data_IF_288862123601
#
_entry.id   IF_288862123601
#
_cell.length_a   1.000
_cell.length_b   1.000
_cell.length_c   1.000
_cell.angle_alpha   90.00
_cell.angle_beta   90.00
_cell.angle_gamma   90.00
#
_symmetry.space_group_name_H-M   'P 1'
#
loop_
_entity.id
_entity.type
_entity.pdbx_description
1 polymer ?
#
# COMPACT_ATOMS: atom_id res chain seq x y z
N UNK A 1 16.28 -16.60 4.81
CA UNK A 1 16.26 -18.12 4.92
C UNK A 1 16.51 -18.83 6.13
N UNK A 2 17.19 -18.99 6.77
CA UNK A 2 17.61 -19.64 7.93
C UNK A 2 16.38 -18.75 9.54
N UNK A 3 16.44 -17.35 9.06
CA UNK A 3 15.68 -16.81 9.86
C UNK A 3 14.00 -17.11 10.44
N UNK A 4 13.49 -17.51 9.15
CA UNK A 4 12.21 -18.06 9.19
C UNK A 4 11.84 -19.27 9.69
N UNK A 5 12.84 -20.56 9.96
CA UNK A 5 12.95 -21.71 10.21
C UNK A 5 13.43 -21.48 11.80
N UNK A 6 14.20 -20.51 12.47
CA UNK A 6 14.06 -20.01 13.75
C UNK A 6 12.94 -19.57 13.97
N UNK A 7 12.40 -19.27 13.85
CA UNK A 7 10.79 -18.06 14.00
C UNK A 7 9.78 -19.14 14.71
N UNK A 8 9.46 -20.66 14.79
CA UNK A 8 8.79 -21.50 15.96
C UNK A 8 9.51 -22.26 16.50
N UNK A 9 10.91 -21.56 16.80
CA UNK A 9 11.99 -22.27 18.03
C UNK A 9 11.59 -20.92 18.99
N UNK A 10 11.76 -19.61 18.91
CA UNK A 10 11.22 -18.87 19.73
C UNK A 10 10.46 -19.41 20.82
N UNK A 11 10.54 -18.49 21.93
CA UNK A 11 10.01 -19.29 23.29
C UNK A 11 8.70 -19.46 23.25
N UNK A 12 7.46 -18.71 22.43
CA UNK A 12 5.86 -18.86 22.72
C UNK A 12 6.03 -19.68 21.76
N UNK A 13 5.87 -19.69 19.87
CA UNK A 13 5.62 -20.62 19.39
C UNK A 13 6.04 -22.22 20.13
N UNK A 14 7.31 -22.52 20.59
CA UNK A 14 7.44 -23.73 21.24
C UNK A 14 6.79 -23.99 22.15
N UNK A 15 6.51 -23.17 22.96
CA UNK A 15 5.25 -23.69 24.29
C UNK A 15 3.71 -23.47 23.13
N UNK A 16 3.78 -23.30 22.45
CA UNK A 16 2.02 -23.49 21.81
C UNK A 16 2.42 -24.78 21.39
N UNK A 17 3.27 -25.02 20.79
CA UNK A 17 3.72 -26.40 19.37
C UNK A 17 3.44 -27.88 20.91
N UNK A 18 4.35 -27.47 21.89
CA UNK A 18 4.26 -28.61 22.94
C UNK A 18 3.00 -28.38 23.45
N UNK A 19 2.75 -27.37 23.73
CA UNK A 19 1.03 -27.74 24.54
C UNK A 19 -0.07 -28.64 23.63
N UNK A 20 -0.18 -27.65 22.31
CA UNK A 20 -1.28 -28.65 21.43
C UNK A 20 -1.11 -29.73 21.17
N UNK A 21 0.40 -30.67 20.97
CA UNK A 21 0.65 -32.07 21.05
C UNK A 21 1.07 -32.69 22.04
N UNK A 22 1.47 -32.47 22.97
CA UNK A 22 1.73 -33.44 24.33
C UNK A 22 0.39 -33.67 25.13
N UNK A 23 -0.63 -32.47 25.70
CA UNK A 23 -1.79 -32.35 26.02
C UNK A 23 -2.66 -33.86 25.22
N UNK A 24 -2.65 -33.63 23.78
CA UNK A 24 -4.08 -34.21 23.44
C UNK A 24 -3.16 -35.82 23.46
N UNK A 25 -1.92 -35.56 23.25
CA UNK A 25 -0.78 -37.48 23.11
C UNK A 25 -1.75 -38.34 24.22
N UNK A 26 -1.65 -37.43 26.05
CA UNK A 26 -1.71 -38.01 26.94
C UNK A 26 -3.20 -38.22 27.00
N UNK A 27 -3.72 -37.28 26.90
CA UNK A 27 -5.60 -37.63 26.76
C UNK A 27 -6.20 -38.76 25.85
N UNK A 28 -5.92 -40.52 26.44
CA UNK A 28 -6.19 -41.10 25.31
C UNK A 28 -7.26 -41.91 24.79
N UNK A 29 -8.28 -41.35 25.64
CA UNK A 29 -9.65 -41.12 24.72
C UNK A 29 -11.07 -40.72 25.73
N UNK A 30 -12.40 -40.14 24.94
CA UNK A 30 -13.45 -39.38 25.73
C UNK A 30 -13.64 -38.42 25.00
N UNK A 31 -14.82 -37.80 25.87
CA UNK A 31 -15.44 -36.88 25.25
C UNK A 31 -14.38 -35.37 26.09
N UNK A 32 -13.92 -35.56 27.19
CA UNK A 32 -12.66 -34.47 27.78
C UNK A 32 -11.78 -34.31 26.73
N UNK A 33 -11.06 -36.11 26.33
CA UNK A 33 -10.17 -35.42 25.80
C UNK A 33 -10.39 -35.12 24.11
N UNK A 34 -11.74 -35.04 23.32
CA UNK A 34 -11.96 -34.65 22.08
C UNK A 34 -12.41 -32.96 22.04
N UNK A 35 -12.96 -32.72 23.40
CA UNK A 35 -13.45 -31.25 23.78
C UNK A 35 -11.96 -30.68 24.01
N UNK A 36 -10.77 -31.13 24.91
CA UNK A 36 -9.53 -30.27 24.80
C UNK A 36 -9.02 -30.40 23.50
N UNK A 37 -9.12 -31.67 23.07
CA UNK A 37 -8.18 -31.03 21.54
C UNK A 37 -8.94 -30.55 20.34
N UNK A 38 -10.06 -30.23 20.29
CA UNK A 38 -10.65 -29.15 19.41
C UNK A 38 -10.44 -27.82 19.80
N UNK A 39 -10.42 -27.81 21.49
CA UNK A 39 -9.93 -26.40 22.05
C UNK A 39 -8.87 -26.29 21.72
N UNK A 40 -7.63 -26.74 22.05
CA UNK A 40 -6.46 -26.82 21.57
C UNK A 40 -6.21 -26.37 19.69
N UNK A 41 -6.79 -26.96 19.13
CA UNK A 41 -6.58 -27.08 17.45
C UNK A 41 -7.39 -25.51 17.24
N UNK A 42 -8.42 -25.24 18.04
CA UNK A 42 -8.67 -23.62 18.04
C UNK A 42 -8.02 -22.48 17.86
N UNK A 43 -6.99 -23.04 19.20
CA UNK A 43 -6.16 -22.27 19.91
C UNK A 43 -4.95 -21.82 18.44
N UNK A 44 -4.39 -23.26 18.12
CA UNK A 44 -3.70 -22.86 17.16
C UNK A 44 -3.74 -22.62 15.88
N UNK A 45 -4.64 -22.76 15.54
CA UNK A 45 -5.68 -22.38 13.82
C UNK A 45 -4.96 -20.17 14.73
N UNK A 46 -5.77 -19.93 15.54
CA UNK A 46 -5.96 -18.60 16.30
C UNK A 46 -4.53 -17.76 15.97
N UNK A 47 -3.69 -18.98 16.77
CA UNK A 47 -2.02 -18.02 16.40
C UNK A 47 -1.26 -18.31 15.65
N UNK A 48 -2.01 -19.02 14.57
CA UNK A 48 -1.24 -19.50 12.75
C UNK A 48 -1.73 -17.78 12.01
N UNK A 49 -3.47 -17.83 11.96
CA UNK A 49 -3.91 -16.28 11.50
C UNK A 49 -3.44 -15.36 12.40
N UNK A 50 -2.94 -14.86 14.09
CA UNK A 50 -2.42 -13.80 14.22
C UNK A 50 -1.09 -13.98 13.73
N UNK A 51 -0.03 -14.91 13.78
CA UNK A 51 1.10 -14.91 12.79
C UNK A 51 1.08 -14.24 11.61
N UNK A 52 0.00 -14.43 10.76
CA UNK A 52 -0.49 -13.82 9.33
C UNK A 52 -0.08 -12.07 9.61
N UNK A 53 -1.37 -11.55 10.45
CA UNK A 53 -1.67 -10.18 10.68
C UNK A 53 -0.71 -9.88 11.58
N UNK A 54 -0.04 -10.49 12.59
CA UNK A 54 1.72 -9.50 13.05
C UNK A 54 2.48 -9.49 11.82
N UNK A 55 2.63 -10.61 11.62
CA UNK A 55 3.64 -10.54 10.13
C UNK A 55 3.63 -9.54 9.50
N UNK A 56 2.58 -9.70 8.62
CA UNK A 56 2.05 -8.62 8.10
C UNK A 56 2.02 -6.60 8.21
N UNK A 57 1.68 -6.86 9.68
CA UNK A 57 2.11 -5.33 10.32
C UNK A 57 3.08 -4.98 10.53
N UNK A 58 4.53 -5.94 10.01
CA UNK A 58 5.99 -5.49 10.06
C UNK A 58 6.52 -5.89 11.43
N UNK A 59 5.47 -6.89 12.63
CA UNK A 59 5.61 -7.64 13.75
C UNK A 59 6.92 -8.89 13.22
N UNK A 60 8.22 -8.64 12.82
CA UNK A 60 8.86 -10.42 12.80
C UNK A 60 8.90 -11.11 14.07
N UNK A 61 8.78 -10.28 15.34
CA UNK A 61 8.78 -11.34 15.97
C UNK A 61 7.15 -12.36 16.29
N UNK A 62 7.42 -13.70 16.61
CA UNK A 62 5.85 -13.89 17.18
C UNK A 62 5.10 -13.63 17.82
N UNK A 63 3.69 -13.54 17.78
CA UNK A 63 2.83 -12.66 18.73
C UNK A 63 2.92 -13.69 20.34
N UNK A 64 2.56 -12.99 21.24
CA UNK A 64 2.59 -13.50 22.53
C UNK A 64 1.85 -14.42 22.20
N UNK A 65 2.17 -15.72 23.40
CA UNK A 65 1.00 -17.03 23.87
C UNK A 65 -0.34 -16.54 23.84
N UNK A 66 -0.62 -15.78 24.29
CA UNK A 66 -2.03 -15.58 24.99
C UNK A 66 -2.75 -14.95 23.74
N UNK A 67 -2.06 -14.61 22.68
CA UNK A 67 -2.93 -14.76 21.33
C UNK A 67 -3.77 -16.03 21.09
N UNK A 68 -2.95 -16.93 21.23
CA UNK A 68 -3.58 -18.76 20.68
C UNK A 68 -4.73 -18.16 21.58
N UNK A 69 -4.86 -18.01 22.39
CA UNK A 69 -6.55 -18.40 23.70
C UNK A 69 -7.30 -17.06 23.43
N UNK A 70 -6.88 -16.31 22.90
CA UNK A 70 -7.46 -15.05 22.71
C UNK A 70 -9.03 -16.02 21.83
N UNK A 71 -10.26 -14.94 22.15
CA UNK A 71 -11.79 -15.66 21.53
C UNK A 71 -11.92 -15.56 20.25
N UNK A 72 -12.20 -16.71 19.58
CA UNK A 72 -12.85 -16.34 18.18
C UNK A 72 -11.27 -17.84 17.53
N UNK A 73 -10.73 -18.79 18.08
CA UNK A 73 -10.23 -19.75 17.41
C UNK A 73 -10.94 -20.91 16.90
N UNK A 74 -12.23 -20.82 17.69
CA UNK A 74 -13.02 -22.08 17.36
C UNK A 74 -13.66 -22.00 16.06
N UNK A 75 -13.84 -20.28 16.08
CA UNK A 75 -14.92 -19.94 14.64
C UNK A 75 -14.02 -19.95 13.50
N UNK A 76 -12.64 -19.53 13.59
CA UNK A 76 -11.47 -19.55 12.27
C UNK A 76 -11.35 -21.12 12.17
N UNK A 77 -11.82 -22.20 12.55
CA UNK A 77 -11.57 -23.67 12.36
C UNK A 77 -12.71 -23.54 11.87
N UNK A 78 -14.24 -23.64 12.25
CA UNK A 78 -14.85 -23.70 11.37
C UNK A 78 -15.17 -23.13 10.38
N UNK A 79 -14.86 -21.70 10.09
CA UNK A 79 -14.49 -21.16 8.51
C UNK A 79 -13.59 -21.73 7.72
N UNK A 80 -13.03 -22.29 8.42
CA UNK A 80 -11.45 -23.16 7.37
C UNK A 80 -11.81 -24.32 6.89
N UNK A 81 -12.96 -25.55 7.98
CA UNK A 81 -13.63 -26.43 7.43
C UNK A 81 -14.55 -26.44 6.08
N UNK A 82 -15.29 -25.59 6.47
CA UNK A 82 -16.17 -24.72 5.65
C UNK A 82 -15.17 -24.46 4.13
N UNK A 83 -14.70 -23.70 4.23
CA UNK A 83 -13.59 -23.39 3.04
C UNK A 83 -13.22 -24.72 2.42
N UNK A 84 -12.66 -25.99 3.11
CA UNK A 84 -12.01 -27.18 2.38
C UNK A 84 -12.98 -27.74 2.10
N UNK A 85 -14.44 -28.09 3.20
CA UNK A 85 -15.25 -28.38 2.31
C UNK A 85 -16.35 -28.15 0.97
N UNK A 86 -16.34 -26.66 0.75
CA UNK A 86 -16.80 -25.87 0.06
C UNK A 86 -15.82 -26.05 -1.62
N UNK A 87 -15.33 -26.24 -1.05
CA UNK A 87 -13.83 -26.34 -2.54
C UNK A 87 -13.69 -27.44 -2.76
N UNK A 88 -14.18 -28.73 -1.73
CA UNK A 88 -13.74 -29.99 -1.97
C UNK A 88 -15.32 -30.65 -2.72
N UNK A 89 -16.20 -30.01 -2.15
CA UNK A 89 -17.44 -30.42 -2.97
C UNK A 89 -17.66 -29.80 -4.64
N UNK A 90 -16.91 -28.47 -4.49
CA UNK A 90 -16.59 -27.75 -5.70
C UNK A 90 -15.95 -28.72 -7.11
N UNK A 91 -14.68 -29.31 -6.56
CA UNK A 91 -13.47 -30.43 -7.40
C UNK A 91 -14.33 -31.54 -7.84
N UNK A 92 -15.19 -31.90 -6.45
CA UNK A 92 -15.86 -33.47 -7.22
C UNK A 92 -17.16 -33.25 -7.94
N UNK A 93 -17.92 -31.88 -7.39
CA UNK A 93 -18.60 -31.41 -8.94
C UNK A 93 -18.10 -31.64 -10.21
N UNK A 94 -17.04 -30.63 -10.51
CA UNK A 94 -16.73 -30.62 -11.42
C UNK A 94 -15.80 -31.78 -12.34
N UNK A 95 -15.74 -32.90 -11.81
CA UNK A 95 -15.24 -34.32 -11.83
C UNK A 95 -16.35 -35.15 -12.05
N UNK A 96 -17.38 -34.68 -11.74
CA UNK A 96 -18.52 -36.20 -12.20
C UNK A 96 -18.95 -35.09 -13.08
N UNK A 97 -19.31 -33.66 -13.33
CA UNK A 97 -20.14 -33.60 -14.47
C UNK A 97 -19.30 -33.42 -15.77
N UNK A 98 -17.58 -32.43 -15.90
CA UNK A 98 -16.88 -32.65 -16.43
C UNK A 98 -15.92 -33.71 -16.67
N UNK A 99 -15.69 -34.39 -15.93
CA UNK A 99 -15.03 -35.81 -15.75
C UNK A 99 -13.15 -35.96 -15.50
N UNK A 100 -12.23 -37.10 -14.97
CA UNK A 100 -11.70 -36.80 -14.39
C UNK A 100 -10.51 -35.85 -14.36
N UNK A 101 -10.63 -35.69 -16.23
CA UNK A 101 -9.49 -34.38 -16.62
C UNK A 101 -9.43 -33.38 -15.84
N UNK A 102 -10.85 -32.29 -16.06
CA UNK A 102 -11.18 -31.14 -15.43
C UNK A 102 -11.30 -31.58 -14.05
N UNK A 103 -11.62 -32.68 -13.42
CA UNK A 103 -11.38 -32.79 -12.11
C UNK A 103 -9.95 -32.34 -11.58
N UNK A 104 -9.37 -33.26 -12.05
CA UNK A 104 -7.82 -32.33 -11.83
C UNK A 104 -7.05 -31.52 -12.05
N UNK A 105 -7.27 -30.53 -13.16
CA UNK A 105 -7.12 -29.29 -13.20
C UNK A 105 -8.30 -28.57 -12.54
N UNK A 106 -8.91 -29.00 -11.99
CA UNK A 106 -10.01 -27.98 -10.85
C UNK A 106 -9.35 -27.84 -9.50
N UNK A 107 -8.99 -29.82 -8.88
CA UNK A 107 -7.62 -29.46 -8.09
C UNK A 107 -6.75 -28.70 -7.90
N UNK A 108 -5.69 -28.73 -8.98
CA UNK A 108 -4.52 -28.10 -9.61
C UNK A 108 -4.76 -26.61 -8.68
N UNK A 109 -5.68 -26.26 -9.36
CA UNK A 109 -6.21 -24.67 -9.34
C UNK A 109 -6.90 -24.25 -8.03
N UNK A 110 -7.28 -25.58 -7.38
CA UNK A 110 -7.89 -24.89 -5.94
C UNK A 110 -6.74 -24.85 -4.72
N UNK A 111 -5.15 -25.90 -5.19
CA UNK A 111 -4.46 -25.99 -4.61
C UNK A 111 -3.46 -24.83 -4.67
N UNK A 112 -3.28 -24.47 -5.79
CA UNK A 112 -2.90 -23.21 -6.26
C UNK A 112 -2.97 -22.05 -5.81
N UNK A 113 -4.74 -21.61 -5.18
CA UNK A 113 -5.46 -20.80 -4.64
C UNK A 113 -5.60 -20.97 -3.35
N UNK A 114 -5.01 -21.96 -2.45
CA UNK A 114 -5.00 -22.03 -1.49
C UNK A 114 -4.33 -21.30 -0.34
N UNK A 115 -3.49 -21.19 -0.75
CA UNK A 115 -2.66 -19.49 0.12
C UNK A 115 -3.16 -18.09 -0.32
N UNK A 116 -3.82 -17.48 -1.24
CA UNK A 116 -4.58 -16.62 -1.59
C UNK A 116 -5.84 -16.31 -0.67
N UNK A 117 -6.49 -17.72 -0.66
CA UNK A 117 -7.60 -17.76 0.47
C UNK A 117 -7.26 -17.58 1.66
N UNK A 118 -6.07 -18.23 2.32
CA UNK A 118 -5.88 -18.19 3.75
C UNK A 118 -5.37 -16.66 4.00
N UNK A 119 -4.87 -16.10 2.70
CA UNK A 119 -4.33 -14.45 2.99
C UNK A 119 -5.91 -14.01 2.92
N UNK A 120 -6.58 -13.28 2.33
CA UNK A 120 -7.86 -13.29 2.26
C UNK A 120 -8.58 -13.39 3.53
N UNK A 121 -8.65 -14.67 4.08
CA UNK A 121 -9.33 -15.01 5.52
C UNK A 121 -9.20 -14.26 6.48
N UNK A 122 -7.73 -13.91 6.23
CA UNK A 122 -6.77 -13.20 7.45
C UNK A 122 -7.05 -11.86 7.45
N UNK A 123 -6.92 -11.49 6.17
CA UNK A 123 -7.48 -9.84 5.91
C UNK A 123 -8.84 -9.37 6.44
N UNK A 124 -9.53 -10.35 5.82
CA UNK A 124 -11.00 -9.75 5.48
C UNK A 124 -11.77 -10.33 6.72
N UNK A 125 -11.44 -11.65 7.51
CA UNK A 125 -12.15 -12.29 8.61
C UNK A 125 -13.42 -12.57 7.62
N UNK A 126 -13.80 -12.78 6.47
CA UNK A 126 -15.28 -13.37 5.90
C UNK A 126 -14.96 -14.63 4.89
N UNK A 127 -15.81 -15.53 4.97
CA UNK A 127 -15.66 -16.66 4.12
C UNK A 127 -16.16 -16.27 2.54
N UNK A 128 -17.34 -15.88 2.75
CA UNK A 128 -17.65 -14.94 0.94
C UNK A 128 -16.57 -14.68 0.77
N UNK A 129 -15.93 -13.80 1.12
CA UNK A 129 -15.00 -12.25 0.19
C UNK A 129 -13.63 -13.44 -0.03
N UNK A 130 -13.00 -14.01 0.58
CA UNK A 130 -12.17 -15.08 0.49
C UNK A 130 -12.37 -16.32 -0.61
N UNK A 131 -13.69 -16.57 -0.54
CA UNK A 131 -13.78 -17.86 -1.71
C UNK A 131 -14.07 -17.17 -3.14
N UNK A 132 -14.60 -16.06 -3.20
CA UNK A 132 -14.51 -15.01 -4.58
C UNK A 132 -13.40 -15.21 -5.55
N UNK A 133 -13.67 -15.63 -6.97
CA UNK A 133 -12.60 -16.28 -7.43
C UNK A 133 -11.73 -14.54 -8.01
N UNK A 134 -13.04 -13.76 -7.92
CA UNK A 134 -12.13 -12.48 -8.41
C UNK A 134 -11.11 -11.50 -7.51
N UNK A 135 -11.60 -12.46 -6.00
CA UNK A 135 -10.47 -11.72 -4.94
C UNK A 135 -9.94 -12.11 -5.38
N UNK A 136 -9.65 -13.85 -4.46
CA UNK A 136 -8.36 -14.73 -4.61
C UNK A 136 -7.03 -14.09 -5.92
N UNK A 137 -7.93 -14.44 -7.13
CA UNK A 137 -7.38 -14.21 -8.34
C UNK A 137 -6.62 -12.45 -8.70
N UNK A 138 -7.70 -11.71 -8.26
CA UNK A 138 -6.45 -10.20 -8.06
C UNK A 138 -5.53 -10.00 -7.15
N UNK A 139 -5.79 -10.71 -6.24
CA UNK A 139 -4.88 -10.77 -4.82
C UNK A 139 -3.30 -11.36 -5.54
N UNK A 140 -3.39 -12.82 -6.25
CA UNK A 140 -2.43 -13.39 -7.05
C UNK A 140 -1.94 -12.36 -8.06
N UNK A 141 -2.84 -11.83 -8.73
CA UNK A 141 -2.01 -11.10 -9.60
C UNK A 141 -1.65 -9.62 -9.47
N UNK A 142 -1.85 -9.05 -8.02
CA UNK A 142 -1.33 -7.79 -7.26
C UNK A 142 0.06 -8.24 -6.88
N UNK A 143 0.31 -9.14 -6.41
CA UNK A 143 1.42 -10.13 -6.06
C UNK A 143 2.16 -10.49 -7.37
N UNK A 144 1.84 -10.93 -8.06
CA UNK A 144 2.41 -11.52 -9.20
C UNK A 144 3.57 -12.38 -9.60
N UNK A 145 4.78 -12.41 -10.18
CA UNK A 145 5.65 -13.76 -9.36
C UNK A 145 6.18 -14.17 -8.12
N UNK A 146 6.08 -13.06 -7.50
CA UNK A 146 6.41 -13.52 -5.75
C UNK A 146 5.36 -14.24 -5.40
N UNK A 147 4.35 -14.72 -5.89
CA UNK A 147 2.96 -15.47 -5.43
C UNK A 147 3.73 -16.63 -5.64
N UNK A 148 3.58 -17.08 -7.05
CA UNK A 148 4.52 -18.25 -7.62
C UNK A 148 6.11 -19.33 -6.41
N UNK A 149 6.35 -17.94 -6.40
CA UNK A 149 7.88 -18.39 -5.55
C UNK A 149 7.53 -18.81 -4.11
N UNK A 150 6.25 -17.83 -3.32
CA UNK A 150 6.27 -18.56 -2.18
C UNK A 150 5.54 -19.88 -2.33
N UNK A 151 4.63 -19.51 -3.46
CA UNK A 151 3.78 -21.03 -3.12
C UNK A 151 4.94 -22.27 -3.64
N UNK A 152 5.92 -21.92 -4.34
CA UNK A 152 6.79 -23.00 -4.76
C UNK A 152 7.78 -23.57 -3.06
N UNK A 153 8.01 -22.49 -2.38
CA UNK A 153 8.53 -22.76 -1.12
C UNK A 153 7.33 -23.39 0.07
N UNK A 154 6.38 -23.20 -0.18
CA UNK A 154 4.88 -24.01 0.74
C UNK A 154 4.99 -25.70 0.35
N UNK A 155 5.27 -25.35 -1.12
CA UNK A 155 5.03 -26.77 -1.47
C UNK A 155 5.94 -28.06 -1.11
N UNK A 156 7.71 -27.25 -0.93
CA UNK A 156 8.55 -28.16 -0.69
C UNK A 156 8.85 -28.02 1.08
N UNK A 157 8.03 -27.06 1.54
CA UNK A 157 8.10 -27.56 2.77
C UNK A 157 6.93 -28.44 3.61
N UNK A 158 5.78 -28.47 2.82
CA UNK A 158 4.85 -29.49 2.96
C UNK A 158 5.26 -31.04 2.38
N UNK A 159 5.92 -30.93 1.59
CA UNK A 159 6.79 -32.38 0.74
C UNK A 159 7.74 -32.64 1.73
N UNK A 160 8.58 -31.54 2.24
CA UNK A 160 9.63 -31.91 3.55
C UNK A 160 9.07 -32.73 4.70
N UNK A 161 7.76 -32.17 5.20
CA UNK A 161 7.16 -32.35 6.38
C UNK A 161 6.50 -33.89 5.83
N UNK A 162 5.90 -33.81 4.85
CA UNK A 162 5.50 -35.37 4.37
C UNK A 162 6.88 -36.69 4.47
N UNK A 163 7.95 -36.43 4.05
CA UNK A 163 9.02 -37.24 4.36
C UNK A 163 9.24 -37.28 5.83
N UNK A 164 9.50 -36.08 6.58
CA UNK A 164 9.33 -36.47 7.75
C UNK A 164 8.42 -36.80 8.78
N UNK A 165 7.41 -37.06 8.28
CA UNK A 165 5.93 -37.85 9.18
C UNK A 165 6.17 -39.33 8.49
N UNK A 166 6.75 -39.93 7.38
CA UNK A 166 6.99 -40.94 7.39
C UNK A 166 8.52 -41.96 7.86
N UNK A 167 9.04 -40.61 7.59
CA UNK A 167 10.56 -41.60 9.16
C UNK A 167 10.26 -41.28 10.67
N UNK A 168 9.14 -40.95 10.74
CA UNK A 168 8.71 -40.77 12.53
C UNK A 168 8.12 -42.13 12.18
N UNK A 169 7.28 -42.59 11.86
CA UNK A 169 6.47 -43.78 11.29
C UNK A 169 7.02 -45.03 11.65
N UNK A 170 8.16 -44.70 10.68
CA UNK A 170 9.33 -46.06 10.55
C UNK A 170 10.30 -46.18 11.32
N UNK A 171 10.72 -45.20 12.11
CA UNK A 171 11.34 -45.11 13.41
C UNK A 171 11.14 -45.39 14.49
N UNK A 172 10.08 -44.88 15.27
CA UNK A 172 9.29 -44.69 16.96
C UNK A 172 8.22 -45.36 16.80
N UNK A 173 7.79 -45.84 17.95
CA UNK A 173 6.28 -46.32 18.38
C UNK A 173 5.47 -45.22 17.99
N UNK A 174 4.26 -45.94 17.70
CA UNK A 174 3.19 -45.48 17.46
C UNK A 174 2.84 -43.86 18.08
N UNK A 175 2.73 -44.26 19.33
CA UNK A 175 2.47 -43.03 20.51
C UNK A 175 3.69 -41.70 20.22
N UNK A 176 4.52 -42.99 20.26
CA UNK A 176 6.00 -40.94 19.96
C UNK A 176 6.16 -40.52 18.67
N UNK A 177 5.45 -41.56 17.07
CA UNK A 177 5.20 -40.93 16.04
C UNK A 177 4.36 -39.66 15.95
N UNK A 178 2.87 -40.16 16.71
CA UNK A 178 2.04 -39.14 16.14
C UNK A 178 2.07 -38.20 17.61
N UNK A 179 2.85 -38.08 18.55
CA UNK A 179 3.44 -36.50 18.72
C UNK A 179 4.76 -35.79 18.25
N UNK A 180 5.77 -36.32 17.95
CA UNK A 180 6.33 -35.65 16.79
C UNK A 180 6.58 -35.62 15.56
N UNK A 181 4.84 -35.92 14.97
CA UNK A 181 4.36 -35.88 13.97
C UNK A 181 3.07 -34.23 14.10
N UNK A 182 2.63 -34.37 15.01
CA UNK A 182 1.98 -33.10 15.85
C UNK A 182 2.99 -32.15 15.82
N UNK A 183 4.12 -32.20 16.13
CA UNK A 183 5.02 -31.31 16.12
C UNK A 183 5.72 -30.90 15.09
N UNK A 184 5.69 -31.28 14.27
CA UNK A 184 6.38 -31.18 13.19
C UNK A 184 5.16 -30.41 12.18
N UNK A 185 4.22 -30.76 12.33
CA UNK A 185 3.14 -30.17 11.59
C UNK A 185 2.61 -28.58 12.02
N UNK A 186 2.72 -28.46 13.15
CA UNK A 186 2.72 -27.36 14.10
C UNK A 186 3.72 -26.62 13.30
N UNK A 187 5.18 -26.95 13.81
CA UNK A 187 6.32 -26.31 12.87
C UNK A 187 6.02 -26.15 12.15
N UNK A 188 5.89 -26.88 11.12
CA UNK A 188 5.97 -26.36 9.34
C UNK A 188 4.95 -25.25 9.21
N UNK A 189 3.58 -25.81 10.21
CA UNK A 189 2.27 -24.72 9.73
C UNK A 189 3.12 -23.23 10.58
N UNK A 190 3.44 -23.23 11.12
CA UNK A 190 3.91 -21.85 11.86
C UNK A 190 5.19 -21.11 10.73
N UNK A 191 5.75 -21.76 10.21
CA UNK A 191 6.34 -21.54 9.04
C UNK A 191 5.77 -20.50 7.76
N UNK A 192 4.98 -21.56 7.44
CA UNK A 192 3.92 -21.31 6.36
C UNK A 192 3.56 -20.42 6.46
N UNK A 193 2.47 -20.07 7.83
CA UNK A 193 1.86 -18.80 7.88
C UNK A 193 2.87 -17.62 8.18
N UNK A 194 3.86 -17.86 8.69
CA UNK A 194 4.85 -16.41 9.18
C UNK A 194 5.17 -16.29 7.65
N UNK A 195 5.67 -17.50 6.09
CA UNK A 195 6.02 -16.87 5.11
C UNK A 195 4.93 -15.95 4.35
N UNK A 196 3.85 -15.85 4.82
CA UNK A 196 2.53 -15.63 4.17
C UNK A 196 1.88 -14.30 4.72
N UNK A 197 2.33 -14.18 6.02
CA UNK A 197 2.22 -12.95 6.28
C UNK A 197 3.67 -11.83 6.01
N UNK A 198 4.84 -12.53 6.07
CA UNK A 198 5.64 -11.75 5.44
C UNK A 198 5.85 -11.28 3.60
N UNK A 199 5.13 -12.28 2.86
CA UNK A 199 4.29 -11.76 1.68
C UNK A 199 3.56 -10.63 1.78
N UNK A 200 2.47 -10.57 2.66
CA UNK A 200 1.65 -9.42 2.56
C UNK A 200 2.72 -8.01 2.60
N UNK A 201 3.59 -8.18 3.90
CA UNK A 201 4.36 -7.26 4.76
C UNK A 201 5.20 -6.43 3.73
N UNK A 202 5.54 -7.59 2.91
CA UNK A 202 6.67 -6.96 1.68
C UNK A 202 5.81 -6.18 0.27
N UNK A 203 4.55 -6.84 0.17
CA UNK A 203 3.45 -6.39 -0.42
C UNK A 203 2.41 -5.03 -0.49
N UNK A 204 2.37 -4.93 0.76
CA UNK A 204 1.87 -4.03 1.53
C UNK A 204 1.46 -2.25 0.63
N UNK A 205 2.32 -2.08 0.00
CA UNK A 205 2.25 -1.02 -0.56
C UNK A 205 1.62 -1.15 -2.21
N UNK A 206 1.63 -2.10 -2.48
CA UNK A 206 0.91 -2.79 -3.79
C UNK A 206 -0.53 -3.00 -3.46
N UNK A 207 -0.53 -3.66 -2.47
CA UNK A 207 -2.01 -4.19 -1.46
C UNK A 207 -2.89 -3.11 -0.79
N UNK A 208 -2.68 -1.68 -1.31
CA UNK A 208 -3.15 -0.74 -0.82
C UNK A 208 -3.52 -0.50 0.74
N UNK A 209 -2.51 -1.62 1.97
CA UNK A 209 -3.15 -1.73 2.95
C UNK A 209 -2.08 -0.52 3.81
N UNK A 210 -2.30 0.45 4.37
CA UNK A 210 -1.70 1.20 5.41
C UNK A 210 -1.61 0.70 6.58
N UNK A 211 -0.72 -0.05 7.23
CA UNK A 211 -0.74 -0.38 8.85
C UNK A 211 -0.52 1.20 9.96
N UNK A 212 -1.97 0.98 10.60
CA UNK A 212 -2.24 2.40 11.42
C UNK A 212 -1.42 1.73 12.55
N UNK A 213 0.55 2.14 12.70
CA UNK A 213 1.01 1.68 13.89
C UNK A 213 1.26 3.11 14.72
N UNK A 214 0.85 3.12 16.13
CA UNK A 214 1.38 4.22 16.94
C UNK A 214 2.24 3.10 17.47
N UNK A 215 3.45 3.37 17.93
CA UNK A 215 4.22 2.73 19.39
C UNK A 215 4.49 1.01 18.17
N UNK A 216 5.89 0.87 17.73
CA UNK A 216 6.51 -0.09 17.66
C UNK A 216 7.89 0.38 17.68
N UNK A 217 8.86 -0.32 18.60
CA UNK A 217 10.12 -0.39 18.30
C UNK A 217 10.79 -1.27 17.44
N UNK A 218 11.85 -0.25 17.14
CA UNK A 218 12.31 -1.02 15.98
C UNK A 218 13.10 -2.32 15.69
N UNK A 219 12.54 -3.35 15.61
CA UNK A 219 13.89 -4.51 15.82
C UNK A 219 13.79 -5.09 14.37
N UNK A 220 14.31 -3.94 13.66
CA UNK A 220 14.52 -4.84 11.91
C UNK A 220 15.76 -6.05 11.46
N UNK A 221 16.17 -6.25 11.14
CA UNK A 221 16.77 -6.61 10.67
C UNK A 221 17.82 -5.36 9.83
N UNK A 222 18.48 -4.65 10.77
CA UNK A 222 18.79 -3.01 11.19
C UNK A 222 18.38 -2.08 9.85
N UNK A 223 17.58 -1.04 10.20
CA UNK A 223 17.29 -0.08 8.86
C UNK A 223 17.85 -0.09 7.91
N UNK A 224 17.63 -0.31 6.55
CA UNK A 224 17.98 -0.29 5.32
C UNK A 224 18.61 1.07 5.58
N UNK A 225 20.07 0.99 5.83
CA UNK A 225 20.45 2.54 5.49
C UNK A 225 19.81 3.28 4.53
N UNK A 226 19.54 4.90 4.87
CA UNK A 226 19.10 5.16 3.70
C UNK A 226 20.39 5.44 2.08
N UNK A 227 21.53 5.04 2.46
CA UNK A 227 22.55 4.23 2.04
C UNK A 227 21.99 3.29 1.08
N UNK A 228 21.99 2.22 1.51
CA UNK A 228 21.50 0.70 0.87
C UNK A 228 20.19 0.99 0.31
N UNK A 229 19.46 1.89 0.64
CA UNK A 229 17.83 2.36 -0.12
C UNK A 229 18.71 3.12 -1.50
N UNK A 230 19.31 4.13 -1.58
CA UNK A 230 19.64 4.79 -2.34
C UNK A 230 20.71 3.42 -3.57
N UNK A 231 21.67 3.18 -2.82
CA UNK A 231 22.16 1.68 -3.84
C UNK A 231 21.30 0.83 -4.63
N UNK A 232 20.28 0.48 -3.60
CA UNK A 232 19.48 -0.27 -4.75
C UNK A 232 18.51 0.32 -5.64
N UNK A 233 18.19 1.97 -5.46
CA UNK A 233 17.70 2.30 -6.33
C UNK A 233 19.10 2.68 -7.85
N UNK A 234 20.07 3.06 -7.03
CA UNK A 234 20.93 2.70 -8.50
C UNK A 234 20.89 1.30 -9.33
N UNK A 235 21.29 0.55 -8.49
CA UNK A 235 21.36 -0.74 -9.05
C UNK A 235 20.23 -1.10 -10.43
N UNK A 236 18.66 -0.87 -9.35
CA UNK A 236 17.70 -0.43 -10.37
C UNK A 236 17.76 0.10 -12.06
N UNK A 237 18.02 0.90 -11.33
CA UNK A 237 18.25 2.04 -12.59
C UNK A 237 19.31 1.59 -13.92
N UNK A 238 19.99 0.98 -13.22
CA UNK A 238 21.08 0.42 -14.32
C UNK A 238 20.37 -0.44 -15.06
N UNK A 239 19.80 -1.38 -14.44
CA UNK A 239 18.81 -2.38 -14.69
C UNK A 239 17.59 -2.13 -15.54
N UNK A 240 17.36 -0.94 -15.51
CA UNK A 240 16.03 -0.66 -16.56
C UNK A 240 15.27 -1.17 -15.85
N UNK A 241 14.76 -1.11 -14.84
CA UNK A 241 13.56 -0.94 -14.00
C UNK A 241 13.62 0.03 -13.27
N UNK A 242 12.72 0.90 -13.73
CA UNK A 242 12.56 2.70 -13.69
C UNK A 242 11.15 2.66 -12.58
N UNK A 243 10.25 1.46 -12.50
CA UNK A 243 9.25 1.37 -11.68
C UNK A 243 9.70 0.96 -10.06
N UNK A 244 10.53 0.09 -10.26
CA UNK A 244 10.88 -0.45 -8.88
C UNK A 244 11.66 0.61 -8.16
N UNK A 245 12.76 1.18 -9.17
CA UNK A 245 13.37 2.25 -8.66
C UNK A 245 12.73 3.57 -8.37
N UNK A 246 11.68 3.78 -8.55
CA UNK A 246 10.87 4.97 -8.31
C UNK A 246 9.85 4.59 -7.26
N UNK A 247 9.55 3.45 -7.20
CA UNK A 247 8.38 2.99 -5.41
C UNK A 247 10.05 2.91 -4.38
N UNK A 248 11.19 2.37 -4.62
CA UNK A 248 12.05 2.50 -3.59
C UNK A 248 12.45 3.93 -3.00
N UNK A 249 12.81 4.82 -4.27
CA UNK A 249 13.08 6.25 -3.79
C UNK A 249 11.60 7.31 -3.50
N UNK A 250 10.82 6.70 -3.55
CA UNK A 250 9.26 7.73 -2.87
C UNK A 250 9.18 7.28 -1.75
N UNK A 251 9.11 5.42 -1.35
CA UNK A 251 9.49 5.53 -0.11
C UNK A 251 10.44 6.03 1.03
N UNK A 252 11.74 6.18 0.40
CA UNK A 252 13.09 7.23 1.04
C UNK A 252 12.46 9.06 1.13
N UNK A 253 12.00 8.88 0.08
CA UNK A 253 11.46 10.45 0.17
C UNK A 253 10.25 10.96 1.14
N UNK A 254 9.40 10.06 1.56
CA UNK A 254 8.40 10.24 2.37
C UNK A 254 8.77 10.37 3.77
N UNK A 255 9.87 9.42 3.96
CA UNK A 255 10.57 9.65 5.25
C UNK A 255 11.87 11.08 5.26
N UNK A 256 12.39 11.66 4.15
CA UNK A 256 13.00 12.40 4.18
C UNK A 256 12.44 13.69 3.07
N UNK A 257 11.68 13.94 3.64
CA UNK A 257 10.64 15.02 2.73
C UNK A 257 11.77 16.51 2.49
N UNK A 258 12.67 16.36 3.18
CA UNK A 258 13.82 17.81 3.23
C UNK A 258 15.04 17.55 2.20
N UNK A 259 14.39 16.49 1.39
CA UNK A 259 16.21 15.93 0.50
C UNK A 259 15.63 16.30 -0.83
N UNK A 260 16.23 17.03 -0.93
CA UNK A 260 15.69 17.77 -2.42
C UNK A 260 16.07 16.96 -3.51
N UNK A 261 17.60 17.14 -3.19
CA UNK A 261 17.93 16.15 -4.00
C UNK A 261 17.63 15.03 -4.47
N UNK A 262 16.42 13.97 -3.63
CA UNK A 262 16.01 12.65 -3.96
C UNK A 262 14.96 12.80 -4.47
N UNK A 263 13.80 14.08 -4.20
CA UNK A 263 13.02 14.41 -4.41
C UNK A 263 13.09 14.91 -6.24
N UNK A 264 14.05 15.46 -6.40
CA UNK A 264 14.22 15.96 -8.15
C UNK A 264 14.69 14.34 -8.61
N UNK A 265 15.34 13.80 -8.09
CA UNK A 265 15.57 12.30 -8.88
C UNK A 265 14.27 11.57 -8.86
N UNK A 266 13.52 11.57 -7.80
CA UNK A 266 12.35 10.96 -8.04
C UNK A 266 11.27 11.30 -9.31
N UNK A 267 11.08 12.48 -9.20
CA UNK A 267 10.83 13.50 -10.42
C UNK A 267 10.85 13.40 -11.73
N UNK A 268 12.63 12.93 -12.04
CA UNK A 268 13.03 12.59 -13.07
C UNK A 268 12.95 11.38 -13.30
N UNK A 269 12.59 10.39 -12.68
CA UNK A 269 12.72 9.03 -12.67
C UNK A 269 11.35 8.60 -12.77
N UNK A 270 9.90 9.43 -12.38
CA UNK A 270 8.65 9.45 -12.78
C UNK A 270 8.32 9.84 -14.16
N UNK A 271 9.66 10.93 -14.51
CA UNK A 271 9.18 11.61 -16.29
C UNK A 271 9.56 10.97 -16.93
N UNK A 272 10.70 9.73 -16.56
CA UNK A 272 10.63 8.62 -18.08
C UNK A 272 10.19 7.37 -17.64
N UNK A 273 9.73 7.06 -16.58
CA UNK A 273 9.08 5.60 -16.61
C UNK A 273 7.29 6.08 -17.14
N UNK A 274 7.04 7.59 -17.22
CA UNK A 274 5.54 7.72 -17.43
C UNK A 274 4.30 7.15 -16.72
N UNK A 275 5.02 7.18 -15.07
CA UNK A 275 3.54 6.98 -14.20
C UNK A 275 3.11 7.89 -13.97
N UNK A 276 2.10 8.53 -14.47
CA UNK A 276 1.40 9.63 -14.08
C UNK A 276 0.86 9.86 -13.41
N UNK A 277 0.00 8.26 -12.57
CA UNK A 277 -1.02 8.12 -11.50
C UNK A 277 0.59 8.43 -10.18
N UNK A 278 1.84 7.91 -10.26
CA UNK A 278 2.97 8.56 -9.38
C UNK A 278 2.51 10.30 -9.26
N UNK A 279 3.06 10.17 -10.50
CA UNK A 279 3.19 11.95 -10.74
C UNK A 279 2.30 13.07 -10.14
N UNK A 280 1.12 12.73 -10.11
CA UNK A 280 -0.26 13.00 -9.78
C UNK A 280 -0.23 12.96 -8.16
N UNK A 281 0.04 11.53 -7.74
CA UNK A 281 0.08 11.40 -5.87
C UNK A 281 1.18 12.39 -5.04
N UNK A 282 2.14 12.78 -5.78
CA UNK A 282 3.37 12.94 -5.69
C UNK A 282 3.80 14.65 -5.99
N UNK A 283 2.49 15.28 -6.61
CA UNK A 283 2.45 16.89 -7.27
C UNK A 283 2.83 17.12 -6.33
N UNK A 284 1.78 17.23 -5.19
CA UNK A 284 1.69 18.58 -4.49
C UNK A 284 3.38 18.59 -3.71
N UNK A 285 3.90 17.33 -3.66
CA UNK A 285 5.64 17.45 -2.70
C UNK A 285 6.39 18.68 -3.73
N UNK A 286 6.55 17.85 -5.20
CA UNK A 286 6.95 18.79 -6.02
C UNK A 286 7.02 19.71 -6.44
N UNK A 287 5.80 20.33 -6.43
CA UNK A 287 5.79 22.14 -6.31
C UNK A 287 5.79 22.94 -4.94
N UNK A 288 6.01 21.83 -3.87
CA UNK A 288 6.28 22.35 -2.72
C UNK A 288 8.31 22.35 -2.82
N UNK A 289 8.47 21.65 -3.19
CA UNK A 289 9.75 21.75 -3.13
C UNK A 289 10.37 22.63 -4.71
N UNK A 290 9.60 22.86 -5.54
CA UNK A 290 9.84 23.68 -6.69
C UNK A 290 10.36 24.55 -6.62
N UNK A 291 8.51 25.05 -5.82
CA UNK A 291 8.57 26.62 -4.87
C UNK A 291 9.52 26.77 -4.28
N UNK A 292 9.98 26.53 -3.10
CA UNK A 292 10.93 26.69 -2.50
C UNK A 292 12.08 26.61 -2.78
N UNK A 293 12.62 25.78 -4.02
CA UNK A 293 13.76 25.96 -4.13
C UNK A 293 14.15 27.01 -5.95
N UNK A 294 12.67 27.62 -6.25
CA UNK A 294 12.80 28.76 -6.91
C UNK A 294 13.46 27.84 -8.37
N UNK A 295 12.89 26.91 -9.05
CA UNK A 295 12.50 25.97 -10.00
C UNK A 295 11.71 26.03 -10.66
N UNK A 296 11.38 26.82 -11.16
CA UNK A 296 10.16 27.57 -11.83
C UNK A 296 10.15 26.70 -13.23
N UNK A 297 11.23 26.36 -13.68
CA UNK A 297 11.44 25.81 -15.15
C UNK A 297 10.31 23.72 -14.74
N UNK A 298 10.90 23.57 -13.86
CA UNK A 298 10.90 22.12 -12.84
C UNK A 298 8.88 21.99 -12.93
N UNK A 299 8.72 23.08 -12.15
CA UNK A 299 7.60 23.62 -11.74
C UNK A 299 6.23 23.17 -12.84
N UNK A 300 6.69 24.02 -13.77
CA UNK A 300 5.90 24.58 -15.56
C UNK A 300 6.16 22.97 -16.30
N UNK A 301 6.74 22.23 -16.04
CA UNK A 301 6.83 20.92 -16.80
C UNK A 301 6.13 20.26 -15.98
N UNK A 302 5.84 19.73 -14.58
CA UNK A 302 4.86 19.02 -13.89
C UNK A 302 4.03 19.23 -14.44
N UNK A 303 3.31 20.79 -14.34
CA UNK A 303 1.68 20.93 -14.03
C UNK A 303 1.31 20.58 -15.60
N UNK A 304 2.56 21.41 -16.60
CA UNK A 304 1.14 21.00 -17.70
C UNK A 304 1.51 19.59 -18.08
N UNK A 305 2.06 18.93 -17.81
CA UNK A 305 2.27 17.45 -17.92
C UNK A 305 1.02 16.41 -17.31
N UNK A 306 0.45 17.25 -16.13
CA UNK A 306 -0.70 16.96 -15.18
C UNK A 306 -1.97 17.67 -16.16
N UNK A 307 -1.85 18.45 -16.60
CA UNK A 307 -2.87 19.33 -17.32
C UNK A 307 -3.22 18.49 -18.73
N UNK A 308 -2.34 18.30 -19.11
CA UNK A 308 -2.43 17.38 -20.47
C UNK A 308 -2.90 16.27 -20.12
N UNK A 309 -2.97 15.53 -18.52
CA UNK A 309 -3.53 14.42 -18.57
C UNK A 309 -5.09 14.43 -18.23
N UNK A 310 -4.78 15.03 -17.27
CA UNK A 310 -6.17 15.69 -16.18
C UNK A 310 -6.45 16.83 -16.45
N UNK A 311 -7.02 17.54 -17.38
CA UNK A 311 -7.08 19.10 -17.67
C UNK A 311 -8.55 19.44 -15.90
N UNK A 312 -8.82 18.48 -15.60
CA UNK A 312 -9.69 18.76 -14.37
C UNK A 312 -8.96 18.78 -12.77
N UNK A 313 -7.93 18.32 -12.57
CA UNK A 313 -6.97 18.10 -11.71
C UNK A 313 -6.49 19.50 -11.21
N UNK A 314 -6.41 20.02 -9.46
CA UNK A 314 -6.16 21.19 -9.32
C UNK A 314 -5.44 20.71 -8.06
N UNK A 315 -4.63 21.70 -7.46
CA UNK A 315 -4.02 21.68 -6.30
C UNK A 315 -5.34 22.03 -5.12
N UNK A 316 -4.81 21.21 -4.11
CA UNK A 316 -5.89 21.35 -3.12
C UNK A 316 -5.86 22.77 -2.37
N UNK A 317 -4.35 22.70 -2.14
CA UNK A 317 -4.27 24.06 -1.31
C UNK A 317 -4.02 25.79 -2.59
N UNK A 318 -4.59 26.53 -1.95
CA UNK A 318 -4.82 28.35 -2.32
C UNK A 318 -3.59 28.26 -2.82
N UNK A 319 -2.72 28.83 -1.31
CA UNK A 319 -1.56 29.49 -1.28
C UNK A 319 -0.07 28.46 -2.45
N UNK A 320 -0.37 27.32 -2.41
CA UNK A 320 0.58 26.51 -3.69
C UNK A 320 -0.13 26.91 -5.42
N UNK A 321 -1.61 26.69 -5.27
CA UNK A 321 -1.89 27.17 -6.48
C UNK A 321 -1.46 28.58 -7.16
N UNK A 322 -1.70 29.47 -6.16
CA UNK A 322 -1.63 30.68 -6.64
C UNK A 322 -0.05 30.79 -6.75
N UNK A 323 0.86 30.45 -6.00
CA UNK A 323 2.01 31.00 -6.30
C UNK A 323 2.83 30.01 -7.35
N UNK A 324 1.87 28.58 -7.90
CA UNK A 324 2.61 27.97 -9.35
C UNK A 324 1.87 29.27 -10.37
N UNK A 325 0.49 29.76 -10.15
CA UNK A 325 0.34 30.54 -11.26
C UNK A 325 0.86 31.59 -11.28
N UNK A 326 1.74 32.55 -10.57
CA UNK A 326 2.08 33.56 -10.51
C UNK A 326 3.72 33.55 -11.05
N UNK A 327 4.45 31.79 -10.89
CA UNK A 327 5.59 31.47 -11.15
C UNK A 327 5.31 30.99 -13.03
N UNK A 328 3.97 30.99 -13.29
CA UNK A 328 3.69 30.15 -14.49
C UNK A 328 3.38 31.67 -15.59
N UNK A 329 3.12 32.80 -14.97
CA UNK A 329 3.04 34.24 -15.52
C UNK A 329 4.02 34.68 -15.70
N UNK A 330 5.07 34.54 -14.79
CA UNK A 330 6.46 35.19 -14.54
C UNK A 330 7.12 34.30 -15.56
N UNK A 331 6.90 33.19 -16.36
CA UNK A 331 7.67 32.60 -17.22
C UNK A 331 6.95 32.95 -18.02
N UNK A 332 6.21 33.19 -18.28
CA UNK A 332 5.06 33.28 -20.19
C UNK A 332 4.31 32.28 -20.11
N UNK A 333 3.81 31.22 -19.26
CA UNK A 333 3.34 30.40 -19.51
C UNK A 333 1.86 30.50 -19.10
N UNK A 334 1.16 32.08 -20.16
CA UNK A 334 -0.22 32.55 -20.15
C UNK A 334 -1.51 31.40 -19.53
N UNK A 335 -1.20 30.06 -20.12
CA UNK A 335 -2.09 29.10 -20.59
C UNK A 335 -2.35 28.93 -19.33
N UNK A 336 -1.01 28.21 -18.52
CA UNK A 336 -0.39 27.29 -17.37
C UNK A 336 -1.73 28.21 -16.42
N UNK A 337 -1.33 29.04 -15.98
CA UNK A 337 -1.71 30.60 -15.24
C UNK A 337 -3.23 30.64 -15.16
N UNK A 338 -3.72 30.67 -16.44
CA UNK A 338 -4.96 30.74 -16.29
C UNK A 338 -5.87 29.45 -15.93
N UNK A 339 -5.15 28.02 -16.42
CA UNK A 339 -6.12 26.87 -15.85
C UNK A 339 -5.38 27.03 -14.11
N UNK A 340 -4.79 27.40 -13.90
CA UNK A 340 -4.48 27.34 -12.31
C UNK A 340 -5.43 28.44 -11.73
N UNK A 341 -5.71 29.43 -12.36
CA UNK A 341 -6.81 30.50 -11.83
C UNK A 341 -8.41 30.06 -12.19
N UNK A 342 -8.10 28.96 -12.64
CA UNK A 342 -9.91 28.81 -13.25
C UNK A 342 -10.68 28.40 -12.00
N UNK A 343 -12.19 29.50 -11.95
CA UNK A 343 -12.45 29.00 -11.04
C UNK A 343 -12.48 29.38 -9.27
N UNK A 344 -11.18 30.00 -9.35
CA UNK A 344 -10.26 30.05 -7.90
C UNK A 344 -11.20 30.22 -6.81
N UNK A 345 -11.65 31.82 -6.85
CA UNK A 345 -12.87 32.06 -5.87
C UNK A 345 -14.25 31.57 -5.76
N UNK A 346 -14.51 29.84 -6.60
CA UNK A 346 -15.21 29.45 -6.22
C UNK A 346 -14.63 27.94 -5.32
N UNK A 347 -13.42 27.61 -5.95
CA UNK A 347 -13.02 26.39 -4.89
C UNK A 347 -12.24 26.90 -3.55
N UNK A 348 -11.51 28.12 -3.52
CA UNK A 348 -10.86 28.74 -2.24
C UNK A 348 -11.59 29.48 -1.74
N UNK A 349 -13.05 29.58 -1.59
CA UNK A 349 -13.79 30.69 -0.70
C UNK A 349 -13.47 31.04 0.48
N UNK A 350 -12.99 29.62 0.86
CA UNK A 350 -12.43 29.94 3.01
C UNK A 350 -11.26 31.23 2.91
N UNK A 351 -10.08 30.87 1.94
CA UNK A 351 -9.49 31.63 1.83
C UNK A 351 -8.83 33.04 1.02
N UNK A 352 -10.09 34.13 1.80
CA UNK A 352 -10.27 35.20 1.23
C UNK A 352 -8.59 36.07 0.70
N UNK A 353 -8.08 36.44 1.22
CA UNK A 353 -6.17 36.64 1.22
C UNK A 353 -6.15 36.39 -0.52
N UNK A 354 -5.41 35.15 -0.40
CA UNK A 354 -5.23 34.54 -1.55
C UNK A 354 -6.59 34.65 -2.78
N UNK A 355 -7.65 34.75 -2.35
CA UNK A 355 -8.54 34.45 -3.52
C UNK A 355 -8.47 35.92 -4.05
N UNK A 356 -8.46 36.98 -3.31
CA UNK A 356 -7.66 37.97 -3.80
C UNK A 356 -6.89 38.94 -4.67
N UNK A 357 -5.73 38.44 -4.43
CA UNK A 357 -4.44 37.95 -5.07
C UNK A 357 -4.52 37.48 -6.58
N UNK A 358 -5.36 35.95 -6.26
CA UNK A 358 -5.58 35.17 -7.86
C UNK A 358 -6.51 36.45 -8.52
N UNK A 359 -7.11 37.35 -8.12
CA UNK A 359 -8.79 37.75 -9.09
C UNK A 359 -7.47 39.22 -9.44
N UNK A 360 -6.39 39.25 -8.89
CA UNK A 360 -5.74 40.75 -9.05
C UNK A 360 -4.86 39.93 -10.38
N UNK A 361 -4.35 38.88 -10.46
CA UNK A 361 -3.37 38.26 -10.73
C UNK A 361 -4.22 37.98 -12.22
N UNK A 362 -5.29 37.16 -12.03
CA UNK A 362 -6.17 37.61 -13.17
C UNK A 362 -6.44 38.59 -14.02
N UNK A 363 -6.70 39.47 -13.57
CA UNK A 363 -6.96 41.07 -14.02
C UNK A 363 -5.22 41.49 -15.12
N UNK A 364 -4.42 41.23 -14.01
CA UNK A 364 -3.36 41.47 -14.88
C UNK A 364 -3.33 40.81 -16.24
N UNK A 365 -2.90 39.13 -15.96
CA UNK A 365 -3.40 38.47 -17.42
C UNK A 365 -4.26 39.04 -18.25
N UNK A 366 -5.56 39.51 -18.39
CA UNK A 366 -6.52 39.82 -19.09
C UNK A 366 -5.93 41.13 -19.23
N UNK A 367 -5.28 42.09 -19.08
CA UNK A 367 -5.25 43.44 -19.38
C UNK A 367 -3.88 43.05 -20.33
N UNK A 368 -2.84 42.53 -19.86
CA UNK A 368 -1.62 42.62 -20.59
C UNK A 368 -1.66 41.31 -21.84
N UNK A 369 -1.79 40.80 -21.34
CA UNK A 369 -2.13 39.30 -22.45
C UNK A 369 -2.81 39.19 -23.44
N UNK A 370 -4.40 39.07 -23.01
CA UNK A 370 -5.66 39.27 -23.15
C UNK A 370 -5.84 40.67 -24.32
N UNK A 371 -4.98 41.51 -23.91
CA UNK A 371 -5.70 42.94 -24.50
C UNK A 371 -7.18 43.40 -24.01
N UNK A 372 -7.48 42.69 -22.85
CA UNK A 372 -9.09 43.11 -22.41
C UNK A 372 -9.26 44.37 -20.80
N UNK A 373 -8.89 45.01 -21.53
CA UNK A 373 -8.94 46.14 -19.91
C UNK A 373 -10.41 46.11 -19.01
N UNK A 374 -11.23 45.69 -19.97
CA UNK A 374 -12.84 46.14 -19.61
C UNK A 374 -13.14 44.89 -18.65
N UNK A 375 -12.49 43.67 -19.03
CA UNK A 375 -12.45 42.68 -17.95
C UNK A 375 -12.06 42.28 -17.25
N UNK A 376 -10.59 43.25 -17.11
CA UNK A 376 -9.70 43.18 -16.38
C UNK A 376 -9.93 44.30 -15.23
N UNK A 377 -10.96 45.60 -15.60
CA UNK A 377 -11.62 46.34 -14.52
C UNK A 377 -12.42 45.53 -13.67
N UNK A 378 -12.99 44.33 -14.25
CA UNK A 378 -14.27 43.88 -13.70
C UNK A 378 -13.90 43.37 -12.87
N UNK A 379 -12.76 42.50 -12.92
CA UNK A 379 -11.99 41.78 -11.68
C UNK A 379 -11.67 42.47 -10.64
N UNK A 380 -10.66 43.59 -10.69
CA UNK A 380 -10.69 44.54 -9.94
C UNK A 380 -11.72 45.08 -8.94
N UNK A 381 -12.86 45.87 -9.35
CA UNK A 381 -13.92 46.33 -9.18
C UNK A 381 -14.61 44.67 -7.83
N UNK A 382 -14.70 43.78 -8.45
CA UNK A 382 -14.87 42.64 -7.52
C UNK A 382 -13.60 42.95 -6.44
N UNK A 383 -12.92 43.22 -6.47
CA UNK A 383 -12.15 42.98 -5.43
C UNK A 383 -12.23 44.16 -4.60
N UNK A 384 -11.99 45.18 -5.10
CA UNK A 384 -12.73 46.18 -4.47
C UNK A 384 -13.58 46.27 -3.36
N UNK A 385 -14.88 45.43 -4.47
CA UNK A 385 -16.34 45.25 -3.15
C UNK A 385 -16.03 44.33 -2.44
N UNK A 386 -15.18 43.19 -2.35
CA UNK A 386 -15.42 42.30 -1.80
C UNK A 386 -14.63 41.69 -0.76
N UNK A 387 -13.28 42.28 -0.94
CA UNK A 387 -12.22 42.34 0.04
C UNK A 387 -12.04 43.19 0.57
N UNK A 388 -12.21 43.62 1.34
CA UNK A 388 -11.75 45.18 2.17
C UNK A 388 -9.89 45.30 2.47
N UNK A 389 -9.47 43.84 2.38
CA UNK A 389 -7.94 43.82 2.73
C UNK A 389 -7.28 44.42 1.53
N UNK A 390 -7.63 44.24 0.64
CA UNK A 390 -7.20 44.36 -0.79
C UNK A 390 -7.64 45.87 -1.52
N UNK A 391 -8.50 45.99 -0.92
CA UNK A 391 -9.38 47.31 -1.96
C UNK A 391 -8.69 48.77 -2.28
N UNK A 392 -7.65 49.40 -1.18
CA UNK A 392 -7.06 49.92 -1.89
C UNK A 392 -6.05 50.15 -3.19
N UNK A 393 -5.65 48.81 -2.83
CA UNK A 393 -4.50 48.24 -4.26
C UNK A 393 -5.25 47.74 -5.54
N UNK A 394 -6.65 47.71 -4.92
CA UNK A 394 -7.29 47.26 -6.10
C UNK A 394 -7.67 48.43 -7.08
N UNK A 395 -7.97 49.78 -6.03
CA UNK A 395 -8.25 51.11 -6.64
C UNK A 395 -7.36 51.51 -7.32
N UNK A 396 -5.71 51.30 -7.10
CA UNK A 396 -5.02 52.28 -7.78
C UNK A 396 -4.40 51.19 -8.82
N UNK A 397 -4.70 50.13 -8.97
CA UNK A 397 -4.85 49.27 -10.09
C UNK A 397 -5.73 49.34 -11.26
N UNK A 398 -7.25 49.94 -10.51
CA UNK A 398 -7.82 50.53 -11.43
C UNK A 398 -7.55 51.62 -12.29
N UNK A 399 -6.57 52.94 -11.51
CA UNK A 399 -6.45 53.85 -12.15
C UNK A 399 -5.40 53.97 -13.31
N UNK A 400 -4.74 53.28 -12.88
CA UNK A 400 -3.48 52.80 -13.53
C UNK A 400 -4.20 52.47 -14.77
N UNK A 401 -5.20 51.06 -14.60
CA UNK A 401 -5.41 50.48 -16.05
C UNK A 401 -6.38 51.54 -16.91
N UNK A 402 -6.87 52.75 -16.48
CA UNK A 402 -7.83 53.84 -17.00
C UNK A 402 -6.57 54.43 -17.48
N UNK A 403 -5.63 54.65 -16.97
CA UNK A 403 -4.58 55.65 -18.16
C UNK A 403 -3.58 55.27 -18.77
N UNK A 404 -3.39 53.54 -18.84
CA UNK A 404 -2.45 53.15 -19.63
C UNK A 404 -3.04 51.90 -20.48
N UNK A 405 -4.20 51.78 -20.01
CA UNK A 405 -4.64 50.14 -20.54
C UNK A 405 -4.11 49.07 -20.35
N UNK A 406 -2.92 48.94 -19.67
CA UNK A 406 -2.08 47.64 -18.89
C UNK A 406 -1.88 47.47 -17.79
N UNK A 407 -1.71 46.30 -17.11
CA UNK A 407 -0.82 47.29 -15.01
C UNK A 407 0.83 46.61 -15.73
N UNK A 408 1.29 47.13 -14.70
CA UNK A 408 2.61 47.22 -14.42
C UNK A 408 2.99 45.52 -13.80
N UNK A 409 3.89 44.83 -14.39
CA UNK A 409 4.97 43.72 -13.71
C UNK A 409 5.19 43.46 -12.47
N UNK A 410 4.77 44.36 -11.35
CA UNK A 410 5.06 44.75 -10.15
C UNK A 410 4.75 45.54 -9.39
N UNK A 411 4.94 45.11 -8.24
CA UNK A 411 5.46 46.45 -7.33
C UNK A 411 6.48 45.55 -6.44
#
# INVERSE_FOLDING_TARGET
MGAFFLYPLKRDPIILILICTLVPAVLSSGLLALAVSLLLLGAQTRYLFAVIEHTADGHLEPPALGTAFSGGGLILVIQQVVIFVLLGVAVQVITAYAGWFAGMLSLLVVVLALPAIILLLAIEGQIGDALNPLRWLGLIAALGWPYFVLFGYLVLLFLGAGIVTDFMWQHFSPSAAQALMGMSASYFSIVAFHLMGYLLYQYQDRLGFAADGDDAEVVAQGPRSDAETLTDVDVRLREGDFMAAAAALAGYVERHRTDGLQIERLFRILQESRDEQALRKYARLFMEYFLSAGQGDSLIALLNRIREQDPAWQPANAELAFQAAEVAYQQGDIRLALWLLKDFHKRYAQDAMVVADALILSARILANHLKNPQKAAAFLKTVQARFPMREEKAAQLLERLSRHGVLADGL
#
